data_IF_645802558655
#
_entry.id   IF_645802558655
#
_cell.length_a   1.000
_cell.length_b   1.000
_cell.length_c   1.000
_cell.angle_alpha   90.00
_cell.angle_beta   90.00
_cell.angle_gamma   90.00
#
_symmetry.space_group_name_H-M   'P 1'
#
loop_
_entity.id
_entity.type
_entity.pdbx_description
1 polymer ?
#
# COMPACT_ATOMS: atom_id res chain seq x y z
N UNK A 1 -1.62 -25.81 45.60
CA UNK A 1 -0.75 -25.61 44.58
C UNK A 1 -1.53 -25.04 43.26
N UNK A 2 -2.37 -25.33 43.28
CA UNK A 2 -3.34 -24.87 41.91
C UNK A 2 -3.45 -23.60 41.66
N UNK A 3 -3.78 -22.84 42.88
CA UNK A 3 -3.50 -21.10 42.95
C UNK A 3 -2.00 -20.40 42.60
N UNK A 4 -1.46 -21.28 42.81
CA UNK A 4 0.37 -20.68 42.66
C UNK A 4 0.68 -20.13 40.98
N UNK A 5 0.20 -21.22 40.44
CA UNK A 5 0.30 -20.95 38.92
C UNK A 5 -0.43 -19.57 38.30
N UNK A 6 -1.85 -19.35 38.67
CA UNK A 6 -2.54 -18.28 38.44
C UNK A 6 -1.96 -17.08 39.16
N UNK A 7 -1.31 -17.00 40.50
CA UNK A 7 -0.96 -15.70 40.84
C UNK A 7 0.81 -15.48 40.23
N UNK A 8 1.14 -16.12 39.33
CA UNK A 8 2.80 -16.51 38.36
C UNK A 8 2.03 -15.65 36.98
N UNK A 9 1.16 -16.47 36.41
CA UNK A 9 0.20 -15.37 35.63
C UNK A 9 0.21 -14.22 35.26
N UNK A 10 -0.69 -14.06 36.07
CA UNK A 10 -0.92 -12.42 37.08
C UNK A 10 -0.09 -11.77 36.49
N UNK A 11 1.02 -12.25 37.61
CA UNK A 11 2.19 -11.09 37.93
C UNK A 11 2.86 -10.78 36.71
N UNK A 12 3.32 -11.83 35.55
CA UNK A 12 3.54 -11.80 34.50
C UNK A 12 3.38 -11.05 33.30
N UNK A 13 2.05 -11.10 33.85
CA UNK A 13 1.02 -9.72 32.76
C UNK A 13 0.86 -8.64 33.00
N UNK A 14 0.78 -8.64 34.16
CA UNK A 14 1.53 -6.99 35.24
C UNK A 14 2.85 -6.44 34.61
N UNK A 15 3.84 -7.19 34.73
CA UNK A 15 5.44 -6.74 33.70
C UNK A 15 5.32 -6.64 32.57
N UNK A 16 4.29 -7.30 31.77
CA UNK A 16 3.88 -7.64 30.48
C UNK A 16 3.73 -5.55 30.18
N UNK A 17 3.27 -5.26 30.96
CA UNK A 17 2.36 -4.01 30.30
C UNK A 17 3.44 -2.65 30.51
N UNK A 18 4.44 -2.93 31.11
CA UNK A 18 5.32 -1.84 31.83
C UNK A 18 6.50 -1.09 30.51
N UNK A 19 6.55 -2.50 29.55
CA UNK A 19 7.74 -2.31 28.79
C UNK A 19 7.38 -1.46 27.85
N UNK A 20 6.51 -0.72 27.47
CA UNK A 20 6.41 -0.11 26.35
C UNK A 20 5.85 1.37 26.21
N UNK A 21 6.25 2.03 27.49
CA UNK A 21 6.62 3.60 27.65
C UNK A 21 7.87 4.47 27.70
N UNK A 22 8.43 3.55 26.98
CA UNK A 22 10.03 4.50 26.71
C UNK A 22 10.37 4.66 25.38
N UNK A 23 9.69 4.90 24.60
CA UNK A 23 10.04 5.02 22.96
C UNK A 23 10.59 6.21 23.23
N UNK A 24 12.15 6.73 23.04
CA UNK A 24 12.62 8.12 23.15
C UNK A 24 12.35 8.72 21.97
N UNK A 25 11.07 9.85 21.81
CA UNK A 25 11.32 10.60 21.08
C UNK A 25 12.54 11.17 20.57
N UNK A 26 13.24 10.87 20.20
CA UNK A 26 14.66 11.03 18.90
C UNK A 26 13.88 12.29 18.16
N UNK A 27 14.07 13.55 18.15
CA UNK A 27 13.51 14.37 17.29
C UNK A 27 14.15 14.26 16.07
N UNK A 28 13.51 13.27 14.87
CA UNK A 28 13.70 13.34 13.82
C UNK A 28 12.65 14.13 13.60
N UNK A 29 12.52 14.84 13.62
CA UNK A 29 12.17 16.30 13.22
C UNK A 29 12.92 16.69 12.14
N UNK A 30 13.15 15.93 11.10
CA UNK A 30 13.64 16.33 9.40
C UNK A 30 12.18 15.62 8.87
N UNK A 31 11.20 16.03 9.49
CA UNK A 31 9.78 16.01 8.94
C UNK A 31 10.19 16.87 7.51
N UNK A 32 10.34 15.95 6.38
CA UNK A 32 10.62 17.09 5.26
C UNK A 32 9.13 17.65 4.94
N UNK A 33 9.30 19.39 5.40
CA UNK A 33 8.57 20.19 5.15
C UNK A 33 7.99 20.17 3.87
N UNK A 34 6.36 19.72 3.92
CA UNK A 34 5.76 19.13 2.53
C UNK A 34 6.37 20.68 1.77
N UNK A 35 6.39 22.03 2.08
CA UNK A 35 6.77 23.54 1.98
C UNK A 35 8.02 23.16 0.34
N UNK A 36 8.57 22.08 0.64
CA UNK A 36 10.11 21.76 0.06
C UNK A 36 9.68 20.95 -1.02
N UNK A 37 8.85 19.83 -0.89
CA UNK A 37 7.70 19.05 -2.06
C UNK A 37 7.74 19.80 -2.93
N UNK A 38 8.42 20.63 -4.12
CA UNK A 38 8.10 21.02 -5.22
C UNK A 38 7.28 19.83 -5.60
N UNK A 39 5.72 20.07 -5.78
CA UNK A 39 4.95 19.18 -6.16
C UNK A 39 4.55 19.84 -7.73
N UNK A 40 5.38 19.48 -8.53
CA UNK A 40 5.24 19.81 -10.07
C UNK A 40 4.07 19.01 -9.86
N UNK A 41 2.84 19.74 -10.47
CA UNK A 41 2.12 19.30 -11.32
C UNK A 41 2.01 19.19 -12.23
N UNK A 42 2.31 18.03 -13.02
CA UNK A 42 2.88 17.91 -14.04
C UNK A 42 2.50 18.41 -15.34
N UNK A 43 0.78 19.01 -15.09
CA UNK A 43 -0.30 19.46 -16.18
C UNK A 43 -1.30 20.55 -15.40
N UNK A 44 -0.72 21.52 -15.54
CA UNK A 44 -2.39 22.69 -15.75
C UNK A 44 -3.24 22.13 -16.13
N UNK A 45 -4.01 21.01 -15.41
CA UNK A 45 -5.47 21.26 -16.69
C UNK A 45 -6.19 22.25 -16.81
N UNK A 46 -6.08 22.10 -18.48
CA UNK A 46 -7.03 23.33 -19.06
C UNK A 46 -8.41 23.50 -18.90
N UNK A 47 -8.98 24.13 -17.92
CA UNK A 47 -10.23 24.39 -17.44
C UNK A 47 -11.14 24.31 -18.72
N UNK A 48 -11.25 24.78 -19.54
CA UNK A 48 -11.78 25.21 -20.77
C UNK A 48 -11.66 24.09 -22.02
N UNK A 49 -11.14 23.26 -21.39
CA UNK A 49 -11.08 21.41 -22.16
C UNK A 49 -11.77 20.67 -21.91
N UNK A 50 -13.11 20.84 -22.95
CA UNK A 50 -14.38 19.75 -23.09
C UNK A 50 -14.23 18.72 -23.42
N UNK A 51 -12.84 18.39 -24.47
CA UNK A 51 -12.76 17.56 -25.38
C UNK A 51 -11.80 16.33 -24.67
N UNK A 52 -10.55 17.01 -23.90
CA UNK A 52 -9.39 16.30 -23.88
C UNK A 52 -9.30 15.19 -22.99
N UNK A 53 -8.98 13.76 -23.28
CA UNK A 53 -9.07 12.59 -22.75
C UNK A 53 -7.88 12.59 -22.19
N UNK A 54 -7.45 13.14 -20.92
CA UNK A 54 -6.07 13.38 -20.25
C UNK A 54 -5.61 11.57 -19.97
N UNK A 55 -6.57 10.17 -20.52
CA UNK A 55 -6.19 9.27 -20.16
C UNK A 55 -6.79 8.49 -21.32
N UNK A 56 -5.95 7.59 -22.20
CA UNK A 56 -5.98 6.79 -23.11
C UNK A 56 -5.73 5.36 -22.70
N UNK A 57 -7.12 4.67 -23.16
CA UNK A 57 -6.75 3.28 -23.12
C UNK A 57 -5.71 2.47 -23.56
N UNK A 58 -4.80 2.01 -22.96
CA UNK A 58 -3.72 1.24 -23.97
C UNK A 58 -4.07 -0.30 -23.65
N UNK A 59 -3.91 -0.67 -24.84
CA UNK A 59 -3.74 -2.50 -25.08
C UNK A 59 -2.83 -3.64 -23.84
N UNK A 60 -3.27 -4.60 -23.01
CA UNK A 60 -2.37 -4.96 -22.41
C UNK A 60 -1.16 -5.54 -23.41
N UNK A 61 -1.80 -5.61 -24.28
CA UNK A 61 0.02 -6.65 -25.72
C UNK A 61 0.76 -4.78 -25.64
N UNK A 62 0.10 -4.28 -25.80
CA UNK A 62 1.41 -2.92 -25.94
C UNK A 62 1.93 -3.00 -24.45
N UNK A 63 1.45 -3.14 -23.77
CA UNK A 63 2.14 -2.96 -22.33
C UNK A 63 3.32 -3.81 -21.63
N UNK A 64 2.44 -5.03 -22.19
CA UNK A 64 2.67 -6.28 -20.98
C UNK A 64 2.04 -6.13 -20.06
N UNK A 65 0.78 -5.56 -19.49
CA UNK A 65 0.48 -5.39 -18.08
C UNK A 65 -0.93 -6.35 -18.36
N UNK A 66 -0.90 -7.21 -17.50
CA UNK A 66 -1.91 -8.53 -17.48
C UNK A 66 -2.50 -8.48 -16.25
N UNK A 67 -1.91 -7.69 -14.99
CA UNK A 67 -2.63 -7.52 -14.07
C UNK A 67 -3.96 -7.80 -13.47
N UNK A 68 -4.49 -9.09 -12.85
CA UNK A 68 -5.91 -8.86 -12.14
C UNK A 68 -5.65 -8.98 -10.78
N UNK A 69 -6.33 -8.19 -10.13
CA UNK A 69 -6.91 -8.98 -8.68
C UNK A 69 -8.01 -9.52 -7.83
N UNK A 70 -8.10 -10.94 -8.50
CA UNK A 70 -9.09 -11.75 -8.88
C UNK A 70 -9.27 -11.76 -7.37
N UNK A 71 -10.45 -11.83 -6.79
CA UNK A 71 -11.35 -12.41 -5.12
C UNK A 71 -11.76 -13.26 -5.73
N UNK A 72 -11.48 -14.90 -4.98
CA UNK A 72 -12.20 -16.17 -5.24
C UNK A 72 -12.86 -16.04 -3.64
N UNK A 73 -14.15 -16.14 -3.87
CA UNK A 73 -15.07 -16.45 -2.73
C UNK A 73 -15.41 -18.16 -2.59
N UNK A 74 -15.81 -18.05 -1.22
CA UNK A 74 -16.00 -19.69 -1.08
C UNK A 74 -17.66 -19.31 0.13
N UNK A 75 -17.91 -20.70 0.40
CA UNK A 75 -18.73 -20.75 1.22
C UNK A 75 -18.25 -20.09 2.99
N UNK A 76 -17.38 -20.31 3.15
CA UNK A 76 -16.74 -19.98 4.53
C UNK A 76 -15.59 -18.25 4.24
N UNK A 77 -15.90 -18.07 3.26
CA UNK A 77 -14.67 -16.88 2.76
C UNK A 77 -15.77 -16.07 1.50
N UNK A 78 -16.50 -14.98 2.54
CA UNK A 78 -17.61 -14.55 1.25
C UNK A 78 -17.47 -12.93 2.18
N UNK A 79 -18.28 -12.40 1.67
CA UNK A 79 -19.22 -10.65 2.42
C UNK A 79 -19.36 -11.20 4.02
N UNK A 80 -20.23 -12.26 4.14
CA UNK A 80 -21.27 -12.42 5.03
C UNK A 80 -20.28 -12.93 6.25
N UNK A 81 -18.91 -13.56 6.04
CA UNK A 81 -18.13 -14.42 6.76
C UNK A 81 -17.46 -13.52 7.01
N UNK A 82 -16.87 -12.73 6.60
CA UNK A 82 -15.45 -11.51 6.12
C UNK A 82 -15.88 -10.01 5.22
N UNK A 83 -16.60 -9.89 5.97
CA UNK A 83 -16.84 -8.23 5.36
C UNK A 83 -15.92 -7.70 4.55
N UNK A 84 -14.79 -7.71 4.91
CA UNK A 84 -13.73 -6.77 4.53
C UNK A 84 -13.35 -7.69 3.45
N UNK A 85 -13.65 -8.62 2.92
CA UNK A 85 -13.08 -9.48 1.90
C UNK A 85 -12.85 -8.38 0.81
N UNK A 86 -13.43 -7.65 0.21
CA UNK A 86 -12.87 -6.37 -1.22
C UNK A 86 -12.31 -5.29 -0.82
N UNK A 87 -11.79 -5.41 0.64
CA UNK A 87 -11.35 -4.00 0.78
C UNK A 87 -9.23 -4.81 0.77
N UNK A 88 -8.56 -3.90 -0.34
CA UNK A 88 -7.37 -3.96 0.06
C UNK A 88 -6.81 -4.47 -1.68
N UNK A 89 -5.56 -4.11 -1.76
CA UNK A 89 -5.33 -3.82 -3.43
C UNK A 89 -4.46 -2.54 -3.37
N UNK A 90 -4.13 -2.03 -4.33
CA UNK A 90 -3.28 -1.09 -4.69
C UNK A 90 -2.43 -0.65 -5.93
N UNK A 91 -1.96 0.67 -6.21
CA UNK A 91 -0.60 0.80 -6.99
C UNK A 91 -0.62 1.89 -6.54
N UNK A 92 1.20 1.88 -6.79
CA UNK A 92 2.45 2.50 -6.75
C UNK A 92 2.78 3.09 -7.73
N UNK A 93 3.82 4.03 -7.94
CA UNK A 93 4.77 4.63 -9.10
C UNK A 93 5.48 4.99 -8.66
N UNK A 94 6.75 4.35 -8.93
CA UNK A 94 8.21 5.08 -8.33
C UNK A 94 9.55 3.85 -9.45
N UNK A 95 10.54 4.87 -9.00
CA UNK A 95 11.61 4.47 -9.83
C UNK A 95 12.29 3.42 -8.79
N UNK A 96 12.35 2.37 -8.97
CA UNK A 96 12.42 0.91 -7.67
C UNK A 96 13.94 0.53 -7.99
N UNK A 97 14.60 0.55 -9.40
CA UNK A 97 15.62 0.34 -10.18
C UNK A 97 16.77 0.95 -9.94
N UNK A 98 16.51 2.67 -9.97
CA UNK A 98 17.27 3.68 -10.01
C UNK A 98 17.57 4.25 -11.47
N UNK A 99 16.91 3.58 -12.48
CA UNK A 99 16.80 3.64 -14.16
C UNK A 99 16.61 5.05 -14.45
N UNK A 100 16.06 6.11 -13.45
CA UNK A 100 15.02 7.03 -13.90
C UNK A 100 13.50 7.17 -14.92
N UNK A 101 13.02 6.19 -14.81
CA UNK A 101 11.93 6.16 -15.48
C UNK A 101 10.85 5.11 -13.69
N UNK A 102 9.60 5.81 -14.40
CA UNK A 102 9.16 5.63 -13.14
C UNK A 102 8.21 3.94 -13.21
N UNK A 103 8.55 2.79 -12.42
CA UNK A 103 8.18 1.60 -12.60
C UNK A 103 6.40 1.63 -11.66
N UNK A 104 5.76 0.19 -11.79
CA UNK A 104 5.00 0.27 -10.97
C UNK A 104 4.68 -0.93 -10.42
N UNK A 105 4.01 -0.74 -8.83
CA UNK A 105 3.93 -1.83 -8.34
C UNK A 105 2.16 -1.71 -8.11
N UNK A 106 1.99 -3.31 -7.97
CA UNK A 106 0.28 -3.34 -8.04
C UNK A 106 -0.06 -4.40 -6.56
N UNK A 107 -0.76 -4.00 -5.66
CA UNK A 107 -0.76 -4.49 -4.67
C UNK A 107 -2.21 -5.74 -5.33
N UNK A 108 -2.02 -7.39 -4.55
CA UNK A 108 -3.46 -7.70 -5.00
C UNK A 108 -3.27 -7.47 -3.58
N UNK A 109 -5.04 -8.21 -3.25
CA UNK A 109 -5.69 -9.12 -1.83
C UNK A 109 -5.78 -10.16 -2.78
N UNK A 110 -6.38 -10.66 -3.74
CA UNK A 110 -6.99 -12.37 -3.32
C UNK A 110 -5.80 -12.97 -4.54
N UNK A 111 -4.86 -12.28 -4.70
CA UNK A 111 -3.99 -12.50 -6.24
C UNK A 111 -2.49 -11.93 -5.82
N UNK A 112 -1.64 -12.79 -6.03
CA UNK A 112 -0.13 -12.35 -5.92
C UNK A 112 -0.11 -10.82 -6.41
N UNK A 113 0.68 -10.23 -5.32
CA UNK A 113 1.27 -8.67 -6.01
C UNK A 113 2.16 -8.54 -7.19
N UNK A 114 2.27 -7.92 -8.34
CA UNK A 114 3.29 -7.79 -9.29
C UNK A 114 3.89 -6.25 -9.45
N UNK A 115 5.06 -6.41 -9.49
CA UNK A 115 6.05 -5.34 -10.31
C UNK A 115 5.88 -5.44 -11.79
N UNK A 116 6.14 -4.06 -12.29
CA UNK A 116 6.07 -4.45 -13.95
C UNK A 116 7.46 -2.46 -13.88
N UNK A 117 8.62 -3.40 -14.63
CA UNK A 117 9.56 -2.34 -14.72
C UNK A 117 9.22 -1.79 -16.09
N UNK A 118 9.64 -0.33 -16.13
CA UNK A 118 9.37 0.56 -17.11
C UNK A 118 10.75 -0.11 -18.42
N UNK A 119 10.79 -0.33 -19.49
CA UNK A 119 11.90 -0.23 -20.16
C UNK A 119 12.14 0.79 -21.32
N UNK A 120 11.45 1.77 -20.98
CA UNK A 120 11.39 2.78 -22.03
C UNK A 120 11.10 2.36 -23.18
N UNK A 121 10.97 3.39 -24.46
CA UNK A 121 10.53 3.47 -25.71
C UNK A 121 9.59 3.09 -26.27
N UNK A 122 8.59 4.08 -25.92
CA UNK A 122 7.11 4.03 -26.10
C UNK A 122 6.67 5.52 -27.16
#
# INVERSE_FOLDING_TARGET
MKYLSIIFLTITLLIACKSESEKNESTLTNVLKVKDLKRATTTKLNPNNTNETYLTLVDNNKTGIDFVNTIKETEFKNHKSYPQIYNGGGVALGDLNNDGLPDIYLAGNGSKDKIYFNIGDF
#
